data_IF_255671943816
#
_entry.id   IF_255671943816
#
_cell.length_a   1.000
_cell.length_b   1.000
_cell.length_c   1.000
_cell.angle_alpha   90.00
_cell.angle_beta   90.00
_cell.angle_gamma   90.00
#
_symmetry.space_group_name_H-M   'P 1'
#
loop_
_entity.id
_entity.type
_entity.pdbx_description
1 polymer ?
#
# COMPACT_ATOMS: atom_id res chain seq x y z
N UNK A 1 27.34 10.86 4.66
CA UNK A 1 26.79 12.18 5.16
C UNK A 1 25.14 11.31 5.09
N UNK A 2 25.00 10.49 6.15
CA UNK A 2 24.03 10.07 7.02
C UNK A 2 23.05 10.21 8.11
N UNK A 3 22.48 11.61 7.50
CA UNK A 3 22.03 12.03 9.43
C UNK A 3 21.68 11.37 10.26
N UNK A 4 21.52 11.13 11.38
CA UNK A 4 20.84 10.73 12.35
C UNK A 4 19.14 10.65 12.35
N UNK A 5 18.44 9.50 11.81
CA UNK A 5 17.08 9.92 11.98
C UNK A 5 16.44 8.45 12.56
N UNK A 6 15.27 8.39 12.79
CA UNK A 6 14.74 7.94 13.69
C UNK A 6 13.20 7.47 12.61
N UNK A 7 12.77 5.82 12.52
CA UNK A 7 11.68 5.90 12.00
C UNK A 7 10.62 5.44 12.98
N UNK A 8 9.64 6.13 12.99
CA UNK A 8 8.42 5.06 13.73
C UNK A 8 7.24 4.39 12.69
N UNK A 9 6.80 3.43 12.84
CA UNK A 9 5.50 3.09 11.72
C UNK A 9 4.28 2.80 13.19
N UNK A 10 3.40 3.97 12.97
CA UNK A 10 2.53 3.47 14.16
C UNK A 10 1.84 2.52 13.86
N UNK A 11 1.14 2.01 12.75
CA UNK A 11 0.53 1.02 12.10
C UNK A 11 0.71 0.05 11.51
N UNK A 12 2.26 -0.53 12.15
CA UNK A 12 2.99 -1.83 12.13
C UNK A 12 2.49 -2.82 11.92
N UNK A 13 1.62 -2.83 13.27
CA UNK A 13 0.67 -4.30 13.78
C UNK A 13 -0.67 -3.97 13.33
N UNK A 14 -1.48 -3.33 12.23
CA UNK A 14 -2.37 -3.21 11.79
C UNK A 14 -2.35 -4.02 10.94
N UNK A 15 -4.02 -5.28 10.36
CA UNK A 15 -4.16 -5.78 8.88
C UNK A 15 -4.37 -4.83 8.35
N UNK A 16 -4.54 -4.87 7.02
CA UNK A 16 -5.59 -4.22 6.21
C UNK A 16 -7.04 -4.21 6.52
N UNK A 17 -7.39 -4.73 6.85
CA UNK A 17 -8.64 -5.46 7.60
C UNK A 17 -8.88 -3.98 8.47
N UNK A 18 -8.27 -3.58 9.55
CA UNK A 18 -7.58 -3.09 10.44
C UNK A 18 -7.97 -1.48 10.45
N UNK A 19 -7.51 -1.00 9.02
CA UNK A 19 -7.75 -0.22 8.21
C UNK A 19 -8.94 0.05 7.49
N UNK A 20 -9.30 -0.80 6.80
CA UNK A 20 -10.35 -0.33 6.12
C UNK A 20 -11.70 0.11 6.81
N UNK A 21 -11.34 -0.97 8.42
CA UNK A 21 -12.60 -0.82 9.39
C UNK A 21 -12.60 0.30 10.23
N UNK A 22 -11.36 0.64 10.50
CA UNK A 22 -11.35 2.09 10.74
C UNK A 22 -12.00 3.19 10.14
N UNK A 23 -11.65 3.43 8.77
CA UNK A 23 -11.60 3.88 7.64
C UNK A 23 -13.53 4.71 7.56
N UNK A 24 -14.26 3.32 7.02
CA UNK A 24 -15.33 3.25 7.43
C UNK A 24 -16.15 3.80 9.05
N UNK A 25 -15.57 3.24 10.01
CA UNK A 25 -15.82 3.40 11.10
C UNK A 25 -16.18 5.00 11.67
N UNK A 26 -14.86 5.49 11.08
CA UNK A 26 -14.99 7.06 11.24
C UNK A 26 -15.06 8.15 10.20
N UNK A 27 -15.83 7.63 9.22
CA UNK A 27 -16.08 7.94 8.09
C UNK A 27 -14.66 8.78 7.27
N UNK A 28 -13.55 8.64 7.21
CA UNK A 28 -12.60 9.05 6.59
C UNK A 28 -12.39 8.79 5.13
N UNK A 29 -12.25 10.36 4.75
CA UNK A 29 -12.29 10.29 3.48
C UNK A 29 -11.21 9.65 2.64
N UNK A 30 -10.99 8.94 1.45
CA UNK A 30 -9.99 8.21 0.93
C UNK A 30 -10.14 8.24 -0.25
N UNK A 31 -8.88 8.00 -1.63
CA UNK A 31 -8.99 7.86 -2.58
C UNK A 31 -10.16 7.27 -3.22
N UNK A 32 -10.54 8.13 -4.12
CA UNK A 32 -11.95 7.56 -5.46
C UNK A 32 -11.59 6.04 -6.14
N UNK A 33 -10.08 6.28 -6.00
CA UNK A 33 -9.47 4.73 -6.87
C UNK A 33 -9.59 3.42 -6.28
N UNK A 34 -10.29 3.45 -4.92
CA UNK A 34 -10.34 2.36 -3.92
C UNK A 34 -11.62 1.77 -4.23
N UNK A 35 -12.69 2.30 -4.56
CA UNK A 35 -14.16 1.75 -5.28
C UNK A 35 -13.90 1.50 -6.04
N UNK A 36 -13.09 1.61 -7.20
CA UNK A 36 -12.61 0.93 -8.70
C UNK A 36 -11.30 -0.15 -8.51
N UNK A 37 -11.56 -0.64 -7.35
CA UNK A 37 -10.73 -2.02 -7.35
C UNK A 37 -9.22 -1.69 -6.92
N UNK A 38 -8.85 -0.55 -6.97
CA UNK A 38 -7.31 -0.30 -6.95
C UNK A 38 -7.00 -0.51 -5.29
N UNK A 39 -6.06 -1.38 -4.97
CA UNK A 39 -5.62 -1.86 -3.76
C UNK A 39 -4.45 -1.26 -3.18
N UNK A 40 -3.59 -1.31 -3.98
CA UNK A 40 -2.18 -0.43 -3.67
C UNK A 40 -2.12 1.04 -4.46
N UNK A 41 -1.63 2.26 -4.35
CA UNK A 41 -1.20 3.14 -5.05
C UNK A 41 -0.17 3.72 -4.82
N UNK A 42 0.05 4.18 -6.21
CA UNK A 42 2.12 5.11 -6.22
C UNK A 42 1.94 5.49 -7.62
N UNK A 43 2.94 5.44 -8.59
CA UNK A 43 3.19 6.22 -9.64
C UNK A 43 1.78 5.89 -10.54
N UNK A 44 0.81 6.61 -10.89
CA UNK A 44 0.34 6.18 -12.49
C UNK A 44 0.61 5.40 -13.88
N UNK A 45 1.74 5.44 -14.09
CA UNK A 45 2.40 3.86 -14.85
C UNK A 45 3.06 2.82 -14.06
N UNK A 46 3.17 2.77 -12.85
CA UNK A 46 2.94 1.76 -12.05
C UNK A 46 2.36 1.20 -11.33
N UNK A 47 1.16 1.27 -11.09
CA UNK A 47 -0.04 0.92 -10.56
C UNK A 47 -1.34 0.36 -11.34
N UNK A 48 -1.55 -0.43 -10.62
CA UNK A 48 -2.62 -1.10 -11.75
C UNK A 48 -3.44 -1.93 -10.61
N UNK A 49 -5.11 -2.15 -11.27
CA UNK A 49 -5.93 -2.29 -10.64
C UNK A 49 -5.69 -3.99 -10.05
N UNK A 50 -6.53 -4.72 -8.89
CA UNK A 50 -6.17 -5.64 -8.46
C UNK A 50 -7.71 -6.22 -8.76
N UNK A 51 -8.97 -5.76 -8.99
CA UNK A 51 -9.60 -6.48 -8.76
C UNK A 51 -11.05 -5.86 -9.71
N UNK A 52 -12.54 -6.03 -10.14
CA UNK A 52 -13.30 -5.29 -10.52
C UNK A 52 -13.67 -4.53 -9.11
N UNK A 53 -13.63 -5.10 -7.91
CA UNK A 53 -14.62 -5.10 -6.74
C UNK A 53 -13.55 -3.82 -5.79
N UNK A 54 -14.40 -2.36 -5.32
CA UNK A 54 -13.90 -2.07 -4.04
C UNK A 54 -12.79 -2.51 -3.09
N UNK A 55 -11.39 -1.78 -3.06
CA UNK A 55 -10.30 -2.51 -2.52
C UNK A 55 -10.85 -3.33 -0.95
N UNK A 56 -11.65 -3.21 -0.17
CA UNK A 56 -11.45 -3.69 1.51
C UNK A 56 -13.24 -4.68 0.83
N UNK A 57 -13.39 -5.01 -0.72
CA UNK A 57 -14.00 -6.52 -0.53
C UNK A 57 -13.16 -7.51 -1.58
N UNK A 58 -12.29 -6.73 -1.78
CA UNK A 58 -11.44 -8.02 -1.94
C UNK A 58 -10.71 -9.02 -1.48
N UNK A 59 -10.49 -10.17 -1.71
CA UNK A 59 -9.71 -11.04 -0.36
C UNK A 59 -8.27 -10.50 0.35
N UNK A 60 -8.19 -9.80 1.49
CA UNK A 60 -7.51 -9.29 2.28
C UNK A 60 -6.32 -9.92 2.61
N UNK A 61 -7.03 -11.19 3.17
CA UNK A 61 -6.50 -12.63 4.13
C UNK A 61 -5.63 -13.42 2.91
N UNK A 62 -5.57 -13.56 1.73
CA UNK A 62 -5.13 -14.40 1.05
C UNK A 62 -4.29 -13.38 -0.17
N UNK A 63 -4.50 -12.62 -0.54
CA UNK A 63 -3.56 -11.89 -1.32
C UNK A 63 -2.97 -10.49 -0.78
N UNK A 64 -2.01 -10.48 -1.39
CA UNK A 64 -1.07 -9.41 -0.64
C UNK A 64 -1.58 -8.02 -1.38
N UNK A 65 -1.74 -7.34 -0.52
CA UNK A 65 -2.22 -5.37 -0.64
C UNK A 65 -0.92 -4.89 -2.02
N UNK A 66 0.05 -4.94 -2.16
CA UNK A 66 1.17 -4.60 -3.32
C UNK A 66 0.73 -5.09 -4.56
N UNK A 67 0.45 -6.14 -4.90
CA UNK A 67 0.21 -6.96 -5.88
C UNK A 67 -0.10 -5.89 -7.10
N UNK A 68 -0.53 -4.86 -7.05
CA UNK A 68 -1.13 -4.18 -8.07
C UNK A 68 0.11 -3.24 -8.58
N UNK A 69 1.35 -3.31 -7.38
CA UNK A 69 2.28 -2.14 -8.07
C UNK A 69 3.29 -3.28 -8.93
N UNK A 70 4.16 -2.59 -9.82
CA UNK A 70 5.19 -3.21 -10.87
C UNK A 70 6.25 -3.94 -9.94
N UNK A 71 5.99 -4.97 -9.91
CA UNK A 71 7.51 -5.62 -9.06
C UNK A 71 8.85 -5.45 -9.20
N UNK A 72 8.71 -5.36 -10.62
CA UNK A 72 10.29 -4.79 -11.06
C UNK A 72 11.07 -3.59 -10.43
N UNK A 73 9.84 -2.90 -10.13
CA UNK A 73 10.53 -1.40 -9.72
C UNK A 73 10.35 -2.01 -8.21
N UNK A 74 9.17 -2.29 -7.42
CA UNK A 74 9.56 -2.47 -5.83
C UNK A 74 11.17 -2.98 -5.96
N UNK A 75 11.26 -4.47 -6.53
CA UNK A 75 12.64 -4.92 -6.14
C UNK A 75 13.77 -4.10 -6.31
N UNK A 76 13.88 -3.22 -7.45
CA UNK A 76 15.32 -2.38 -7.89
C UNK A 76 15.21 -1.41 -6.31
N UNK A 77 13.81 -0.83 -5.95
CA UNK A 77 13.53 0.25 -5.23
C UNK A 77 13.73 -0.56 -3.85
N UNK A 78 14.06 -2.04 -3.33
CA UNK A 78 14.60 -2.35 -2.42
C UNK A 78 16.08 -2.77 -2.14
N UNK A 79 16.51 -3.14 -3.54
CA UNK A 79 17.83 -2.86 -3.54
C UNK A 79 18.24 -1.58 -3.23
N UNK A 80 18.03 -0.55 -3.72
CA UNK A 80 18.94 0.57 -3.41
C UNK A 80 18.53 0.97 -2.35
N UNK A 81 17.48 0.72 -1.34
CA UNK A 81 16.82 0.72 -0.14
C UNK A 81 18.81 0.11 0.74
N UNK A 82 18.79 -1.23 0.29
CA UNK A 82 19.57 -1.99 1.00
C UNK A 82 20.91 -1.80 0.74
N UNK A 83 21.42 -0.59 -0.05
CA UNK A 83 22.92 0.20 -0.13
C UNK A 83 22.83 1.54 0.03
N UNK A 84 21.73 1.73 0.99
CA UNK A 84 22.04 3.04 1.47
C UNK A 84 21.84 4.86 0.38
N UNK A 85 20.81 4.13 -0.88
CA UNK A 85 20.51 5.31 -2.08
C UNK A 85 19.39 6.24 -1.41
N UNK A 86 18.67 5.75 -0.09
CA UNK A 86 17.81 6.35 0.56
C UNK A 86 17.76 6.63 1.67
#
# INVERSE_FOLDING_TARGET
>A
NNPDHTRIHPILHFKERDIWDTIHKNNIPFCSLYYIGYRSLGAKGSTFKNSDIPAWEQDLENTSERAGRSQGKEEIMEQLRSLGYM
#
